data_IF_438025247281
#
_entry.id   IF_438025247281
#
_cell.length_a   1.000
_cell.length_b   1.000
_cell.length_c   1.000
_cell.angle_alpha   90.00
_cell.angle_beta   90.00
_cell.angle_gamma   90.00
#
_symmetry.space_group_name_H-M   'P 1'
#
loop_
_entity.id
_entity.type
_entity.pdbx_description
1 polymer ?
#
# COMPACT_ATOMS: atom_id res chain seq x y z
N UNK A 1 -1.46 2.74 28.01
CA UNK A 1 -2.55 3.25 28.79
C UNK A 1 -2.03 3.18 30.20
N UNK A 2 -2.27 4.61 30.61
CA UNK A 2 -1.73 4.66 31.79
C UNK A 2 -3.10 4.99 32.77
N UNK A 3 -2.76 5.53 34.26
CA UNK A 3 -4.01 6.02 34.91
C UNK A 3 -3.31 7.25 35.75
N UNK A 4 -4.03 7.98 36.14
CA UNK A 4 -3.44 8.93 36.47
C UNK A 4 -4.15 9.08 38.61
N UNK A 5 -3.36 9.80 39.00
CA UNK A 5 -3.82 9.84 40.69
C UNK A 5 -5.55 10.17 40.86
N UNK A 6 -7.11 9.61 41.39
CA UNK A 6 -7.80 9.83 41.08
C UNK A 6 -8.92 9.02 39.87
N UNK A 7 -7.95 8.16 39.11
CA UNK A 7 -8.39 6.76 38.78
C UNK A 7 -8.94 7.42 36.96
N UNK A 8 -8.61 8.28 36.75
CA UNK A 8 -8.93 9.06 35.40
C UNK A 8 -7.74 8.31 34.66
N UNK A 9 -8.08 8.14 33.08
CA UNK A 9 -7.56 6.91 32.36
C UNK A 9 -6.63 8.24 31.65
N UNK A 10 -5.49 7.63 30.44
CA UNK A 10 -4.87 8.16 29.63
C UNK A 10 -4.35 7.23 28.52
N UNK A 11 -4.77 7.76 27.30
CA UNK A 11 -4.63 7.02 25.86
C UNK A 11 -3.58 7.47 25.22
N UNK A 12 -2.58 6.77 25.24
CA UNK A 12 -1.67 7.64 24.40
C UNK A 12 -1.18 6.44 23.19
N UNK A 13 -1.16 6.94 21.81
CA UNK A 13 -0.96 6.37 21.00
C UNK A 13 0.88 6.06 20.73
N UNK A 14 1.33 5.48 20.09
CA UNK A 14 2.64 4.79 19.44
C UNK A 14 3.77 6.29 19.44
N UNK A 15 3.27 7.02 18.36
CA UNK A 15 3.99 8.45 18.31
C UNK A 15 3.87 9.67 19.15
N UNK A 16 3.50 8.82 20.49
CA UNK A 16 3.21 10.40 21.78
C UNK A 16 1.87 10.61 22.03
N UNK A 17 1.18 10.57 20.82
CA UNK A 17 -0.49 11.50 20.86
C UNK A 17 -1.13 10.98 21.82
N UNK A 18 -1.49 11.84 22.79
CA UNK A 18 -2.60 11.52 23.52
C UNK A 18 -3.90 11.75 22.98
N UNK A 19 -4.88 10.67 23.03
CA UNK A 19 -5.79 10.29 22.54
C UNK A 19 -6.70 11.09 23.37
N UNK A 20 -6.85 10.38 24.80
CA UNK A 20 -7.36 10.90 25.72
C UNK A 20 -6.51 11.15 26.98
N UNK A 21 -6.63 12.59 27.49
CA UNK A 21 -6.55 12.57 28.61
C UNK A 21 -7.36 12.84 29.93
N UNK A 22 -7.24 12.06 30.46
CA UNK A 22 -8.43 12.20 31.87
C UNK A 22 -9.76 12.54 30.99
N UNK A 23 -10.77 14.11 31.29
CA UNK A 23 -11.63 14.43 30.95
C UNK A 23 -11.60 14.31 29.38
N UNK A 24 -10.57 14.73 28.80
CA UNK A 24 -10.10 15.29 27.52
C UNK A 24 -10.05 14.11 26.26
N UNK A 25 -10.68 14.43 25.30
CA UNK A 25 -10.85 13.69 24.12
C UNK A 25 -9.84 14.18 22.90
N UNK A 26 -8.91 14.31 22.14
CA UNK A 26 -8.38 14.28 21.30
C UNK A 26 -8.85 13.61 19.97
N UNK A 27 -8.83 14.18 18.49
CA UNK A 27 -9.42 13.69 17.57
C UNK A 27 -8.38 13.09 16.75
N UNK A 28 -8.13 12.46 15.74
CA UNK A 28 -7.85 12.02 14.33
C UNK A 28 -8.38 12.64 13.18
N UNK A 29 -7.83 12.59 12.43
CA UNK A 29 -8.44 13.07 10.74
C UNK A 29 -7.85 12.42 9.92
N UNK A 30 -8.32 11.76 8.81
CA UNK A 30 -8.36 11.16 7.55
C UNK A 30 -8.12 12.04 6.35
N UNK A 31 -6.93 12.93 6.01
CA UNK A 31 -6.03 13.72 4.92
C UNK A 31 -5.74 13.04 4.00
N UNK A 32 -5.36 13.46 3.06
CA UNK A 32 -4.89 13.32 1.52
C UNK A 32 -3.26 13.46 2.36
N UNK A 33 -2.29 12.05 1.62
CA UNK A 33 -1.27 12.25 1.79
C UNK A 33 -0.41 13.54 1.27
N UNK A 34 0.60 14.06 2.18
CA UNK A 34 1.41 14.97 1.40
C UNK A 34 1.95 15.02 0.42
N UNK A 35 2.63 13.55 -0.04
CA UNK A 35 3.24 12.72 -1.14
C UNK A 35 2.80 12.21 -2.21
N UNK A 36 1.21 11.91 -1.80
CA UNK A 36 0.29 11.34 -2.87
C UNK A 36 -0.95 12.02 -2.86
N UNK A 37 -1.46 12.47 -3.32
CA UNK A 37 -2.87 13.32 -3.13
C UNK A 37 -4.31 12.02 -3.47
N UNK A 38 -3.91 11.54 -4.32
CA UNK A 38 -5.05 9.76 -4.31
C UNK A 38 -4.78 9.39 -3.16
N UNK A 39 -4.13 9.21 -2.29
CA UNK A 39 -3.68 8.20 -1.07
C UNK A 39 -4.43 9.31 0.03
N UNK A 40 -5.20 8.45 0.79
CA UNK A 40 -5.32 8.90 2.14
C UNK A 40 -4.55 8.62 3.14
N UNK A 41 -4.42 9.59 4.17
CA UNK A 41 -3.26 8.79 5.35
C UNK A 41 -4.13 9.59 6.49
N UNK A 42 -3.69 8.93 7.65
CA UNK A 42 -4.09 9.51 8.95
C UNK A 42 -3.11 10.91 9.32
N UNK A 43 -4.05 12.12 10.10
CA UNK A 43 -3.13 13.32 10.68
C UNK A 43 -3.70 13.21 12.08
N UNK A 44 -3.04 13.81 13.08
CA UNK A 44 -3.64 14.51 14.54
C UNK A 44 -4.21 15.81 14.64
N UNK A 45 -4.61 16.40 14.92
CA UNK A 45 -5.42 17.68 15.15
C UNK A 45 -4.82 18.60 15.95
N UNK A 46 -3.87 19.49 15.53
CA UNK A 46 -3.38 20.22 16.44
C UNK A 46 -4.65 21.44 16.76
N UNK A 47 -4.68 22.52 17.56
CA UNK A 47 -5.34 23.71 17.46
C UNK A 47 -4.66 24.80 17.18
N UNK A 48 -3.76 24.99 16.85
CA UNK A 48 -3.03 26.14 16.20
C UNK A 48 -2.85 26.03 14.90
N UNK A 49 -2.42 24.37 14.83
CA UNK A 49 -1.71 24.33 13.24
C UNK A 49 -2.48 23.62 12.67
N UNK A 50 -3.54 23.12 12.85
CA UNK A 50 -4.57 22.11 12.11
C UNK A 50 -4.01 21.16 12.45
N UNK A 51 -4.45 20.30 11.16
CA UNK A 51 -4.19 18.44 10.62
C UNK A 51 -2.66 18.50 10.37
N UNK A 52 -1.64 17.72 11.20
CA UNK A 52 -0.49 17.05 11.07
C UNK A 52 -0.24 15.88 10.96
N UNK A 53 -0.05 15.79 9.24
CA UNK A 53 0.05 14.09 8.96
C UNK A 53 1.18 13.06 9.98
N UNK A 54 0.78 12.00 10.49
CA UNK A 54 1.72 11.14 10.88
C UNK A 54 2.29 9.84 9.85
N UNK A 55 3.48 10.11 9.91
CA UNK A 55 4.17 8.83 9.53
C UNK A 55 3.40 7.35 9.52
N UNK A 56 3.45 6.59 8.53
CA UNK A 56 2.41 5.54 8.29
C UNK A 56 3.05 4.30 9.40
N UNK A 57 4.67 4.28 9.04
CA UNK A 57 5.32 3.59 10.18
C UNK A 57 5.05 3.87 11.75
N UNK A 58 4.66 5.06 12.25
CA UNK A 58 4.09 5.25 14.14
C UNK A 58 2.54 4.27 13.91
N UNK A 59 1.63 4.32 12.68
CA UNK A 59 0.73 3.51 12.72
C UNK A 59 0.80 2.21 12.47
N UNK A 60 1.69 1.17 12.97
CA UNK A 60 1.19 -0.15 12.34
C UNK A 60 0.46 -0.81 13.39
N UNK A 61 0.02 -0.33 13.76
CA UNK A 61 -1.90 -1.29 15.40
C UNK A 61 -2.57 -1.48 14.99
N UNK A 62 -2.81 -2.86 14.98
CA UNK A 62 -4.30 -2.76 15.05
C UNK A 62 -4.70 -2.94 13.62
N UNK A 63 -6.37 -2.62 13.17
CA UNK A 63 -6.70 -2.60 11.89
C UNK A 63 -6.35 -1.75 11.26
N UNK A 64 -6.37 -0.69 11.53
CA UNK A 64 -5.39 0.62 10.75
C UNK A 64 -4.18 0.35 10.13
N UNK A 65 -3.60 -0.40 11.02
CA UNK A 65 -1.64 -0.75 10.87
C UNK A 65 -2.00 -1.65 10.09
N UNK A 66 -2.74 -2.72 10.17
CA UNK A 66 -3.28 -3.95 8.92
C UNK A 66 -3.36 -2.61 7.73
N UNK A 67 -4.20 -2.16 7.45
CA UNK A 67 -4.95 -1.19 5.99
C UNK A 67 -4.17 -0.69 5.62
N UNK A 68 -3.30 -0.25 6.39
CA UNK A 68 -1.85 0.74 6.00
C UNK A 68 -0.58 -0.23 5.63
N UNK A 69 -0.25 -1.37 6.11
CA UNK A 69 0.49 -2.09 5.56
C UNK A 69 0.50 -3.04 4.33
N UNK A 70 -1.77 -3.71 4.34
CA UNK A 70 -1.36 -4.36 3.07
C UNK A 70 -0.77 -3.18 1.48
N UNK A 71 -1.97 -1.88 2.13
CA UNK A 71 -1.76 -1.15 0.86
C UNK A 71 -0.53 -0.98 0.47
N UNK A 72 0.40 -0.59 1.33
CA UNK A 72 1.98 0.02 1.05
C UNK A 72 3.03 -1.87 0.25
N UNK A 73 2.60 -2.42 1.43
CA UNK A 73 3.23 -3.41 1.57
C UNK A 73 2.96 -4.15 0.19
N UNK A 74 1.63 -4.46 -0.11
CA UNK A 74 0.81 -5.99 -1.00
C UNK A 74 0.54 -5.09 -2.48
N UNK A 75 -0.21 -4.12 -2.13
CA UNK A 75 -1.08 -3.70 -3.10
C UNK A 75 -0.58 -2.81 -3.96
N UNK A 76 0.16 -1.54 -3.24
CA UNK A 76 1.01 -0.64 -4.05
C UNK A 76 2.46 -1.54 -5.06
N UNK A 77 2.75 -2.90 -4.41
CA UNK A 77 4.18 -3.77 -5.00
C UNK A 77 2.45 -4.52 -6.10
N UNK A 78 2.00 -5.26 -6.10
CA UNK A 78 1.23 -5.65 -6.84
C UNK A 78 0.65 -4.98 -8.08
N UNK A 79 0.21 -3.86 -7.83
CA UNK A 79 -0.24 -2.55 -9.26
C UNK A 79 1.13 -2.41 -9.88
N UNK A 80 2.42 -1.91 -9.12
CA UNK A 80 3.80 -1.65 -9.50
C UNK A 80 3.76 -2.96 -10.69
N UNK A 81 4.26 -4.19 -10.03
CA UNK A 81 4.73 -5.47 -10.92
C UNK A 81 3.57 -6.09 -11.90
N UNK A 82 2.72 -5.45 -12.02
CA UNK A 82 1.66 -5.59 -13.00
C UNK A 82 1.85 -4.79 -13.97
N UNK A 83 1.84 -3.47 -13.67
CA UNK A 83 1.99 -2.51 -14.27
C UNK A 83 3.55 -2.55 -14.79
N UNK A 84 4.43 -2.92 -14.29
CA UNK A 84 5.93 -3.14 -14.92
C UNK A 84 5.91 -4.51 -16.58
N UNK A 85 5.35 -5.22 -16.01
CA UNK A 85 5.30 -6.35 -17.27
C UNK A 85 3.71 -5.78 -18.29
N UNK A 86 3.28 -5.47 -17.91
CA UNK A 86 2.52 -4.57 -19.06
C UNK A 86 2.88 -3.51 -19.92
N UNK A 87 4.13 -2.89 -19.37
CA UNK A 87 4.53 -1.86 -20.12
C UNK A 87 5.98 -2.49 -21.10
N UNK A 88 6.02 -3.29 -20.43
CA UNK A 88 7.47 -4.37 -21.36
C UNK A 88 7.41 -5.25 -22.35
N UNK A 89 5.99 -5.76 -22.11
CA UNK A 89 5.41 -6.32 -22.55
C UNK A 89 4.83 -5.48 -23.93
N UNK A 90 4.12 -4.22 -23.83
CA UNK A 90 3.68 -3.10 -24.90
C UNK A 90 5.09 -2.97 -25.59
N UNK A 91 5.88 -1.96 -24.99
CA UNK A 91 6.91 -2.02 -25.55
C UNK A 91 7.77 -2.77 -26.31
N UNK A 92 8.01 -3.64 -25.32
CA UNK A 92 8.97 -5.38 -26.74
C UNK A 92 8.22 -4.97 -27.81
N UNK A 93 6.73 -5.31 -27.23
CA UNK A 93 5.80 -5.70 -28.89
C UNK A 93 5.80 -4.30 -29.87
N UNK A 94 5.99 -3.16 -29.69
CA UNK A 94 5.93 -2.59 -29.98
C UNK A 94 7.58 -1.98 -30.93
N UNK A 95 8.45 -2.00 -30.03
CA UNK A 95 9.67 -2.21 -30.61
C UNK A 95 9.88 -3.26 -31.68
N UNK A 96 9.55 -4.23 -31.61
CA UNK A 96 9.80 -5.39 -33.00
C UNK A 96 9.14 -5.21 -33.79
N UNK A 97 7.27 -4.69 -33.56
CA UNK A 97 6.44 -4.63 -34.49
C UNK A 97 7.05 -3.41 -35.78
N UNK A 98 7.41 -2.59 -35.01
CA UNK A 98 7.54 -0.90 -35.73
C UNK A 98 9.19 -1.29 -36.64
N UNK A 99 9.92 -2.31 -36.74
CA UNK A 99 10.81 -3.11 -37.62
C UNK A 99 10.30 -4.04 -38.54
N UNK A 100 9.01 -4.29 -38.41
CA UNK A 100 8.46 -4.95 -39.71
C UNK A 100 8.01 -4.75 -40.87
N UNK A 101 7.31 -5.09 -41.83
CA UNK A 101 6.22 -4.21 -43.30
C UNK A 101 4.77 -5.19 -42.78
N UNK A 102 3.83 -4.82 -42.86
CA UNK A 102 2.19 -4.86 -42.87
C UNK A 102 2.30 -5.31 -44.28
N UNK A 103 0.65 -6.22 -44.07
CA UNK A 103 0.54 -7.15 -45.40
C UNK A 103 0.43 -5.94 -46.59
N UNK A 104 0.38 -5.01 -46.88
CA UNK A 104 0.16 -3.80 -48.00
C UNK A 104 2.10 -2.98 -47.86
N UNK A 105 2.97 -3.51 -47.40
CA UNK A 105 4.32 -3.63 -47.49
C UNK A 105 4.52 -2.16 -46.85
N UNK A 106 3.70 -1.44 -45.92
CA UNK A 106 4.04 -0.20 -44.87
C UNK A 106 4.74 -0.60 -43.93
N UNK A 107 5.48 0.53 -43.44
CA UNK A 107 6.49 0.05 -42.22
C UNK A 107 5.08 -0.41 -41.33
N UNK A 108 5.07 -1.14 -40.42
CA UNK A 108 4.70 -1.74 -38.54
C UNK A 108 4.55 -0.37 -37.94
N UNK A 109 3.86 -0.30 -37.51
CA UNK A 109 3.37 0.84 -35.94
C UNK A 109 3.24 0.37 -34.48
N UNK A 110 3.30 1.47 -33.42
CA UNK A 110 3.19 0.74 -32.63
C UNK A 110 1.58 0.09 -32.42
N UNK A 111 1.65 -1.33 -32.18
CA UNK A 111 0.46 -2.09 -31.89
C UNK A 111 -0.62 -2.18 -30.49
N UNK A 112 0.28 -1.08 -29.44
CA UNK A 112 -0.54 -0.94 -28.14
C UNK A 112 0.11 0.46 -27.64
N UNK A 113 -0.97 1.37 -27.21
CA UNK A 113 -0.47 1.94 -26.51
C UNK A 113 -0.67 1.18 -24.50
N UNK A 114 -0.24 2.96 -23.91
CA UNK A 114 0.16 2.30 -22.74
C UNK A 114 0.47 3.99 -21.79
N UNK A 115 -0.34 3.30 -21.06
CA UNK A 115 -0.22 4.78 -20.01
C UNK A 115 1.38 5.16 -19.46
N UNK A 116 1.82 6.50 -19.27
CA UNK A 116 3.18 6.80 -19.18
C UNK A 116 3.44 7.20 -17.60
N UNK A 117 4.86 7.52 -17.17
CA UNK A 117 4.92 7.68 -15.42
C UNK A 117 4.04 9.44 -15.54
N UNK A 118 3.63 8.84 -13.95
CA UNK A 118 3.20 10.32 -13.58
C UNK A 118 4.77 10.86 -11.97
N UNK A 119 4.10 11.89 -12.10
CA UNK A 119 5.20 12.40 -10.45
C UNK A 119 4.10 13.26 -9.65
N UNK A 120 4.36 13.52 -8.63
CA UNK A 120 3.24 14.09 -7.84
C UNK A 120 4.12 14.74 -7.21
N UNK A 121 4.22 16.14 -6.85
CA UNK A 121 5.00 17.33 -6.11
C UNK A 121 4.52 17.10 -4.75
N UNK A 122 5.49 17.24 -3.61
CA UNK A 122 5.18 17.03 -2.28
C UNK A 122 4.33 18.43 -2.18
N UNK A 123 3.28 18.04 -1.02
CA UNK A 123 2.33 19.71 -0.80
C UNK A 123 3.36 20.50 0.15
N UNK A 124 4.24 19.91 1.17
CA UNK A 124 5.26 20.63 1.81
C UNK A 124 6.38 21.05 0.96
N UNK A 125 6.46 20.49 -0.50
CA UNK A 125 7.84 21.30 -1.38
C UNK A 125 7.39 23.05 -0.78
N UNK A 126 8.29 23.84 -1.51
CA UNK A 126 8.55 25.32 -0.77
C UNK A 126 7.70 26.17 -2.05
N UNK A 127 8.18 25.96 -3.34
CA UNK A 127 6.59 26.49 -4.69
C UNK A 127 6.34 24.98 -4.79
N UNK A 128 4.59 25.05 -4.77
CA UNK A 128 4.10 23.82 -5.21
C UNK A 128 3.45 24.14 -6.95
N UNK A 129 4.22 25.05 -7.56
CA UNK A 129 4.49 24.93 -8.97
C UNK A 129 5.69 24.01 -9.49
N UNK A 130 6.26 24.00 -8.99
CA UNK A 130 7.67 22.88 -9.17
C UNK A 130 7.01 21.40 -9.66
N UNK A 131 7.58 21.17 -10.76
CA UNK A 131 7.18 19.91 -11.33
C UNK A 131 8.15 19.17 -11.98
N UNK A 132 8.01 17.49 -11.73
CA UNK A 132 8.78 16.81 -12.62
C UNK A 132 8.44 16.00 -13.54
N UNK A 133 8.85 15.73 -14.74
CA UNK A 133 8.07 14.85 -15.22
C UNK A 133 8.80 13.14 -15.85
N UNK A 134 8.63 12.22 -16.21
CA UNK A 134 9.03 11.55 -16.70
C UNK A 134 8.85 10.49 -17.69
N UNK A 135 9.74 10.34 -18.27
CA UNK A 135 9.49 9.12 -19.41
C UNK A 135 10.08 8.17 -19.67
N UNK A 136 9.94 7.12 -20.13
CA UNK A 136 10.46 5.67 -20.12
C UNK A 136 11.33 5.71 -21.52
N UNK A 137 12.78 5.64 -21.39
CA UNK A 137 13.71 5.43 -22.83
C UNK A 137 14.07 4.02 -22.71
N UNK A 138 14.08 2.91 -21.79
CA UNK A 138 14.16 1.64 -21.68
C UNK A 138 13.38 0.78 -20.82
N UNK A 139 12.43 0.50 -21.77
CA UNK A 139 11.40 -0.42 -20.63
C UNK A 139 11.90 -1.91 -19.95
N UNK A 140 13.20 -1.99 -20.74
CA UNK A 140 13.73 -2.99 -19.80
C UNK A 140 14.41 -3.09 -18.58
N UNK A 141 14.18 -1.70 -18.22
CA UNK A 141 15.44 -1.73 -17.19
C UNK A 141 14.18 -0.76 -16.14
N UNK A 142 13.04 -0.63 -16.47
CA UNK A 142 11.87 -0.40 -15.64
C UNK A 142 11.69 -1.27 -14.47
N UNK A 143 11.67 -0.77 -13.25
CA UNK A 143 11.52 -1.29 -11.76
C UNK A 143 10.30 -1.63 -11.39
N UNK A 144 9.69 -2.50 -10.63
CA UNK A 144 8.19 -2.63 -10.04
C UNK A 144 8.57 -1.77 -9.37
N UNK A 145 8.55 -0.90 -8.92
CA UNK A 145 8.67 0.39 -7.70
C UNK A 145 8.25 1.91 -7.93
N UNK A 146 7.58 2.42 -6.75
CA UNK A 146 7.61 3.29 -7.18
C UNK A 146 9.17 4.43 -6.51
N UNK A 147 9.38 5.90 -6.37
CA UNK A 147 10.65 6.46 -6.47
C UNK A 147 10.42 7.80 -5.49
N UNK A 148 10.75 7.89 -4.00
CA UNK A 148 10.77 9.21 -3.66
C UNK A 148 11.77 9.49 -3.80
N UNK A 149 11.55 10.75 -4.55
CA UNK A 149 12.58 11.76 -4.99
C UNK A 149 12.96 12.96 -4.44
N UNK A 150 14.18 13.12 -3.84
CA UNK A 150 14.17 14.36 -2.75
C UNK A 150 15.69 15.38 -3.65
N UNK A 151 15.03 16.79 -3.51
CA UNK A 151 16.48 17.50 -3.58
C UNK A 151 16.98 18.30 -2.53
N UNK A 152 18.51 17.69 -2.16
CA UNK A 152 18.89 17.83 -1.13
C UNK A 152 19.99 19.51 -1.24
N UNK A 153 19.55 20.26 -2.22
CA UNK A 153 20.15 21.33 -2.30
C UNK A 153 21.42 21.38 -3.62
N UNK A 154 21.85 20.58 -3.91
CA UNK A 154 22.84 19.87 -4.66
C UNK A 154 22.76 18.79 -5.47
N UNK A 155 22.04 17.78 -5.03
CA UNK A 155 22.06 16.60 -5.59
C UNK A 155 20.50 15.77 -5.72
N UNK A 156 19.92 14.76 -5.98
CA UNK A 156 18.42 14.46 -6.31
C UNK A 156 19.30 13.02 -5.65
N UNK A 157 18.62 12.54 -4.43
CA UNK A 157 18.57 11.57 -3.98
C UNK A 157 16.98 10.87 -3.96
N UNK A 158 17.44 9.09 -4.15
CA UNK A 158 16.22 8.58 -5.13
C UNK A 158 16.25 7.44 -4.15
N UNK A 159 15.07 6.92 -3.43
CA UNK A 159 14.65 6.06 -3.00
C UNK A 159 13.68 5.23 -3.70
N UNK A 160 13.61 3.67 -3.76
CA UNK A 160 12.55 2.90 -3.86
C UNK A 160 11.77 2.20 -2.70
N UNK A 161 10.84 2.44 -3.50
CA UNK A 161 9.62 2.10 -2.01
C UNK A 161 9.16 0.70 -2.05
N UNK A 162 9.66 -0.25 -2.94
CA UNK A 162 9.68 -1.88 -2.92
C UNK A 162 10.96 -2.28 -2.21
N UNK A 163 12.19 -1.76 -2.15
CA UNK A 163 12.95 -2.72 -1.10
C UNK A 163 13.95 -1.81 -0.12
N UNK A 164 13.32 -0.02 -0.37
CA UNK A 164 14.07 1.17 0.99
C UNK A 164 15.53 1.12 0.15
N UNK A 165 16.52 0.78 -1.52
CA UNK A 165 17.26 0.95 -1.71
C UNK A 165 17.47 2.66 -2.09
N UNK A 166 18.53 3.24 -1.74
CA UNK A 166 18.66 4.61 -2.08
C UNK A 166 19.92 4.74 -2.92
N UNK A 167 19.70 5.77 -3.81
CA UNK A 167 21.13 6.66 -4.41
C UNK A 167 20.94 7.63 -5.29
N UNK A 168 22.28 8.48 -5.21
CA UNK A 168 22.24 9.48 -6.20
C UNK A 168 21.95 9.59 -7.32
N UNK A 169 20.83 10.47 -7.77
CA UNK A 169 20.63 10.16 -9.37
C UNK A 169 21.65 10.72 -9.92
N UNK A 170 22.07 10.23 -11.36
CA UNK A 170 22.89 11.08 -12.51
C UNK A 170 21.88 11.89 -13.10
N UNK A 171 22.77 12.88 -13.69
CA UNK A 171 21.98 13.50 -14.98
C UNK A 171 23.08 13.41 -16.21
N UNK A 172 22.05 13.64 -16.89
CA UNK A 172 22.23 13.24 -18.71
C UNK A 172 22.67 14.33 -18.89
N UNK A 173 23.07 15.22 -20.59
CA UNK A 173 24.04 16.09 -20.92
C UNK A 173 23.05 17.22 -20.84
N UNK A 174 21.70 16.89 -20.87
CA UNK A 174 20.29 17.54 -20.79
C UNK A 174 20.37 18.43 -19.43
N UNK A 175 20.77 17.46 -18.28
CA UNK A 175 20.52 17.60 -17.10
C UNK A 175 19.19 16.52 -16.73
N UNK A 176 18.79 16.01 -17.13
CA UNK A 176 18.06 15.36 -16.67
C UNK A 176 17.74 13.88 -15.98
N UNK A 177 17.35 13.65 -14.71
CA UNK A 177 17.87 12.30 -14.19
C UNK A 177 17.50 11.06 -15.03
N UNK A 178 18.79 10.29 -14.46
CA UNK A 178 18.73 9.10 -14.93
C UNK A 178 18.26 7.93 -14.06
N UNK A 179 17.37 7.06 -14.06
CA UNK A 179 16.47 6.05 -12.91
C UNK A 179 16.00 5.16 -13.54
N UNK A 180 16.45 3.91 -13.91
CA UNK A 180 16.02 2.68 -14.01
C UNK A 180 15.34 2.41 -15.01
N UNK A 181 16.14 3.10 -16.57
CA UNK A 181 15.31 2.95 -17.78
C UNK A 181 14.44 4.37 -18.40
N UNK A 182 13.95 5.26 -17.18
CA UNK A 182 13.41 6.31 -17.05
C UNK A 182 14.40 7.45 -17.30
N UNK A 183 13.96 8.95 -17.91
CA UNK A 183 14.41 10.12 -18.07
C UNK A 183 13.89 10.96 -17.54
N UNK A 184 13.98 11.47 -16.45
CA UNK A 184 12.61 12.60 -14.87
C UNK A 184 13.80 13.91 -15.66
N UNK A 185 12.75 14.66 -16.16
CA UNK A 185 13.15 16.14 -16.78
C UNK A 185 12.58 16.80 -15.30
N UNK A 186 13.80 17.55 -14.60
CA UNK A 186 13.56 18.40 -13.49
C UNK A 186 13.93 19.62 -14.02
N UNK A 187 12.68 20.75 -14.20
CA UNK A 187 12.33 22.30 -14.65
C UNK A 187 13.13 23.10 -13.47
N UNK A 188 13.11 24.22 -13.32
CA UNK A 188 14.17 24.82 -12.29
C UNK A 188 13.10 25.00 -10.94
N UNK A 189 13.84 26.21 -10.31
CA UNK A 189 12.63 26.21 -8.91
C UNK A 189 12.92 25.25 -7.79
N UNK A 190 13.50 24.25 -8.09
CA UNK A 190 13.61 22.69 -6.80
C UNK A 190 14.39 23.85 -5.78
N UNK A 191 14.01 23.86 -4.53
CA UNK A 191 14.37 23.70 -3.27
C UNK A 191 14.96 22.70 -2.87
N UNK A 192 16.06 23.25 -1.60
CA UNK A 192 16.50 22.03 -0.78
C UNK A 192 15.17 21.21 -0.24
N UNK A 193 15.16 20.07 -0.10
CA UNK A 193 14.23 19.56 0.92
C UNK A 193 12.48 19.12 -0.21
N UNK A 194 12.71 19.56 -1.15
CA UNK A 194 11.83 19.24 -1.77
C UNK A 194 11.83 18.07 -2.23
N UNK A 195 10.55 17.43 -2.61
CA UNK A 195 10.16 15.94 -2.49
C UNK A 195 9.25 15.19 -4.08
N UNK A 196 9.51 14.41 -4.42
CA UNK A 196 8.43 14.31 -5.68
C UNK A 196 8.26 12.58 -5.24
N UNK A 197 7.05 12.09 -5.96
CA UNK A 197 6.44 10.80 -6.09
C UNK A 197 6.51 10.37 -7.19
N UNK A 198 7.31 9.73 -8.02
CA UNK A 198 7.20 9.01 -9.07
C UNK A 198 6.95 7.85 -9.00
N UNK A 199 5.87 7.60 -10.13
CA UNK A 199 5.09 5.79 -10.22
C UNK A 199 5.06 5.91 -11.74
N UNK A 200 6.14 4.85 -12.21
CA UNK A 200 6.78 4.98 -13.62
C UNK A 200 5.44 4.01 -14.27
N UNK A 201 4.67 3.24 -13.44
CA UNK A 201 4.26 2.28 -14.12
C UNK A 201 2.92 1.84 -13.57
N UNK A 202 2.35 2.79 -12.35
CA UNK A 202 0.90 2.51 -11.70
C UNK A 202 -0.35 2.90 -12.83
N UNK A 203 -0.40 3.54 -13.77
CA UNK A 203 -1.21 4.06 -14.94
C UNK A 203 -0.98 2.92 -16.03
N UNK A 204 0.29 2.46 -15.98
CA UNK A 204 0.66 1.70 -17.39
C UNK A 204 -1.02 1.14 -18.42
N UNK A 205 -1.45 0.44 -17.37
CA UNK A 205 -2.41 -0.52 -17.66
C UNK A 205 -3.82 0.00 -17.99
N UNK A 206 -3.97 1.07 -17.45
CA UNK A 206 -5.01 1.87 -17.08
C UNK A 206 -5.44 2.66 -18.62
N UNK A 207 -3.99 3.09 -19.70
CA UNK A 207 -4.34 3.77 -20.39
C UNK A 207 -4.22 2.45 -21.69
N UNK A 208 -3.66 1.72 -21.62
CA UNK A 208 -3.30 0.19 -23.10
C UNK A 208 -4.49 -0.44 -23.43
N UNK A 209 -4.32 0.02 -24.39
CA UNK A 209 -5.16 -0.14 -25.55
C UNK A 209 -4.41 -0.73 -27.09
N UNK A 210 -5.28 -1.41 -27.17
CA UNK A 210 -4.85 -2.22 -29.05
C UNK A 210 -4.94 -1.07 -29.92
N UNK A 211 -3.64 -0.48 -31.02
CA UNK A 211 -3.85 0.39 -31.68
C UNK A 211 -4.27 0.16 -32.96
N UNK A 212 -3.59 -0.87 -33.51
CA UNK A 212 -4.02 -1.51 -35.16
C UNK A 212 -4.96 -2.88 -34.73
N UNK A 213 -6.00 -2.39 -35.13
CA UNK A 213 -7.02 -2.55 -35.46
C UNK A 213 -7.78 -2.95 -36.84
N UNK A 214 -6.89 -2.76 -37.79
CA UNK A 214 -6.82 -3.91 -38.92
C UNK A 214 -5.97 -4.64 -39.19
N UNK A 215 -6.48 -5.99 -39.53
CA UNK A 215 -5.90 -7.14 -39.82
C UNK A 215 -4.84 -7.17 -40.78
N UNK A 216 -4.84 -6.20 -42.10
CA UNK A 216 -3.50 -6.33 -42.64
C UNK A 216 -2.57 -4.85 -42.40
N UNK A 217 -2.53 -4.57 -41.34
CA UNK A 217 -1.64 -3.48 -40.61
C UNK A 217 -0.66 -4.39 -39.37
N UNK A 218 -0.39 -5.90 -39.53
CA UNK A 218 0.07 -6.22 -38.81
C UNK A 218 1.50 -6.92 -39.47
N UNK A 219 2.56 -6.50 -39.10
CA UNK A 219 3.80 -6.11 -39.39
C UNK A 219 4.64 -7.50 -39.52
N UNK A 220 4.19 -8.48 -40.23
CA UNK A 220 4.71 -9.76 -39.99
C UNK A 220 5.62 -10.19 -40.58
N UNK A 221 6.00 -9.31 -41.61
CA UNK A 221 7.19 -9.42 -43.02
C UNK A 221 8.49 -8.42 -42.21
N UNK A 222 10.01 -9.00 -42.30
CA UNK A 222 10.62 -8.53 -42.14
C UNK A 222 11.54 -7.07 -43.36
N UNK A 223 10.94 -8.00 -44.38
CA UNK A 223 11.41 -6.23 -45.48
C UNK A 223 10.05 -6.09 -46.44
N UNK A 224 10.10 -4.67 -47.22
CA UNK A 224 8.79 -4.69 -47.67
C UNK A 224 8.38 -5.51 -48.86
N UNK A 225 7.37 -5.94 -48.96
CA UNK A 225 6.95 -6.37 -50.08
C UNK A 225 7.31 -5.84 -51.58
N UNK A 226 7.08 -3.92 -51.40
CA UNK A 226 7.00 -3.18 -52.33
C UNK A 226 8.73 -3.03 -52.46
N UNK A 227 9.60 -3.42 -51.92
CA UNK A 227 10.93 -3.44 -52.79
C UNK A 227 11.31 -4.20 -53.59
N UNK A 228 11.90 -3.39 -54.58
CA UNK A 228 11.63 -4.62 -56.29
C UNK A 228 13.20 -5.24 -55.93
N UNK A 229 14.67 -4.99 -55.02
CA UNK A 229 15.18 -5.75 -55.05
C UNK A 229 15.38 -6.39 -53.70
N UNK A 230 14.54 -6.97 -53.27
CA UNK A 230 14.10 -8.05 -51.76
C UNK A 230 13.29 -9.08 -52.80
N UNK A 231 13.34 -10.21 -52.82
CA UNK A 231 12.50 -11.09 -53.29
C UNK A 231 12.53 -12.13 -51.54
N UNK A 232 10.93 -11.86 -51.36
CA UNK A 232 11.07 -12.15 -49.53
C UNK A 232 9.99 -13.08 -49.92
N UNK A 233 9.53 -13.86 -51.48
CA UNK A 233 8.09 -14.40 -51.65
C UNK A 233 6.81 -13.74 -50.79
N UNK A 234 5.87 -14.00 -51.03
CA UNK A 234 4.51 -13.44 -50.63
C UNK A 234 3.86 -13.83 -49.48
N UNK A 235 5.54 -14.32 -48.60
CA UNK A 235 5.01 -15.09 -47.68
C UNK A 235 5.69 -14.67 -46.35
N UNK A 236 6.76 -13.24 -46.57
CA UNK A 236 7.68 -13.57 -45.29
C UNK A 236 6.80 -13.29 -43.61
N UNK A 237 7.47 -14.33 -42.71
CA UNK A 237 6.76 -14.23 -41.68
C UNK A 237 8.10 -13.97 -40.54
N UNK A 238 9.14 -13.28 -40.67
CA UNK A 238 10.04 -13.29 -40.31
C UNK A 238 10.47 -12.23 -38.87
N UNK A 239 9.63 -11.15 -38.78
CA UNK A 239 9.07 -10.43 -37.89
C UNK A 239 7.96 -11.09 -36.88
N UNK A 240 7.21 -11.77 -37.35
CA UNK A 240 6.00 -12.59 -36.82
C UNK A 240 7.27 -13.71 -36.04
N UNK A 241 7.71 -14.43 -36.68
CA UNK A 241 8.74 -15.54 -35.41
C UNK A 241 9.55 -14.46 -34.46
N UNK A 242 10.46 -13.03 -34.78
CA UNK A 242 10.48 -12.26 -33.65
C UNK A 242 9.92 -11.61 -32.99
N UNK A 243 8.83 -11.72 -33.28
CA UNK A 243 7.47 -11.31 -32.12
C UNK A 243 7.12 -12.37 -31.21
N UNK A 244 7.04 -13.68 -31.74
CA UNK A 244 6.90 -15.01 -30.86
C UNK A 244 8.17 -14.90 -30.05
N UNK A 245 9.66 -14.62 -30.91
CA UNK A 245 10.43 -15.04 -29.58
C UNK A 245 10.76 -14.38 -28.47
N UNK A 246 9.94 -13.03 -28.62
CA UNK A 246 9.52 -12.36 -26.82
C UNK A 246 9.13 -12.98 -26.25
N UNK A 247 8.40 -13.65 -26.04
CA UNK A 247 7.89 -14.84 -25.13
C UNK A 247 9.09 -15.67 -24.31
N UNK A 248 9.67 -15.68 -24.81
CA UNK A 248 11.44 -16.28 -24.08
C UNK A 248 12.53 -15.42 -23.86
N UNK A 249 12.18 -14.29 -24.23
CA UNK A 249 12.65 -12.96 -24.13
C UNK A 249 13.06 -12.35 -21.93
N UNK A 250 14.18 -12.21 -21.79
CA UNK A 250 14.04 -12.02 -20.63
C UNK A 250 13.99 -9.90 -20.66
N UNK A 251 12.74 -9.71 -21.41
CA UNK A 251 12.16 -8.00 -21.34
C UNK A 251 11.74 -7.50 -19.86
N UNK A 252 11.52 -8.33 -18.97
CA UNK A 252 10.71 -7.35 -17.79
C UNK A 252 11.71 -7.48 -16.72
N UNK A 253 12.26 -6.09 -16.10
CA UNK A 253 13.16 -5.96 -15.33
C UNK A 253 15.14 -6.25 -15.68
N UNK A 254 14.82 -6.36 -17.71
CA UNK A 254 15.90 -7.79 -17.95
C UNK A 254 16.30 -8.73 -16.97
N UNK A 255 15.61 -9.38 -16.29
CA UNK A 255 16.17 -10.75 -16.05
C UNK A 255 14.58 -11.87 -16.49
N UNK A 256 13.34 -11.36 -16.23
CA UNK A 256 12.47 -12.34 -16.78
C UNK A 256 11.49 -12.32 -17.75
N UNK A 257 11.19 -13.37 -17.93
CA UNK A 257 10.16 -13.64 -19.30
C UNK A 257 8.84 -12.54 -19.07
N UNK A 258 7.91 -12.52 -19.87
CA UNK A 258 6.44 -12.61 -19.23
C UNK A 258 5.71 -13.59 -18.45
N UNK A 259 5.56 -14.50 -19.58
CA UNK A 259 5.29 -15.96 -18.30
C UNK A 259 6.03 -15.87 -16.95
N UNK A 260 7.08 -15.77 -16.69
CA UNK A 260 7.70 -15.90 -15.29
C UNK A 260 7.72 -14.70 -14.47
N UNK A 261 7.51 -13.49 -14.76
CA UNK A 261 6.75 -12.27 -14.08
C UNK A 261 6.01 -12.50 -13.57
N UNK A 262 4.68 -12.52 -14.31
CA UNK A 262 3.13 -13.25 -14.10
C UNK A 262 3.13 -14.38 -12.94
N UNK A 263 4.12 -15.80 -13.31
CA UNK A 263 3.97 -16.29 -12.47
C UNK A 263 4.62 -16.49 -11.10
N UNK A 264 5.49 -15.62 -10.83
CA UNK A 264 6.40 -15.10 -10.01
C UNK A 264 5.28 -14.11 -9.22
N UNK A 265 4.45 -13.54 -9.52
CA UNK A 265 3.32 -12.40 -8.88
C UNK A 265 2.32 -13.08 -8.12
N UNK A 266 1.76 -14.34 -9.26
CA UNK A 266 0.73 -14.74 -8.53
C UNK A 266 1.48 -15.91 -7.45
N UNK A 267 2.58 -16.44 -7.15
CA UNK A 267 3.18 -17.36 -6.45
C UNK A 267 3.37 -16.10 -5.40
N UNK A 268 3.78 -15.23 -5.62
CA UNK A 268 4.34 -14.23 -4.29
C UNK A 268 2.77 -13.85 -3.65
N UNK A 269 1.68 -13.56 -4.34
CA UNK A 269 0.74 -13.17 -3.58
C UNK A 269 -0.10 -14.44 -2.67
N UNK A 270 0.10 -15.33 -3.58
CA UNK A 270 -0.32 -16.77 -3.36
C UNK A 270 0.16 -17.33 -1.39
N UNK A 271 1.63 -17.18 -1.73
CA UNK A 271 2.60 -18.00 -0.66
C UNK A 271 2.15 -16.47 0.49
N UNK A 272 2.47 -15.53 0.32
CA UNK A 272 2.15 -14.08 1.55
C UNK A 272 0.64 -14.62 2.06
N UNK A 273 -0.09 -14.45 1.02
CA UNK A 273 -1.78 -14.62 1.40
C UNK A 273 -1.86 -15.98 2.37
N UNK A 274 -1.28 -17.25 2.10
CA UNK A 274 -1.43 -18.01 3.18
C UNK A 274 -0.24 -17.91 4.65
N UNK A 275 0.62 -17.51 4.29
CA UNK A 275 1.73 -17.29 5.85
C UNK A 275 0.34 -16.13 6.60
N UNK A 276 0.00 -15.26 5.99
CA UNK A 276 -1.03 -14.38 6.71
C UNK A 276 -2.25 -15.01 7.26
N UNK A 277 -3.10 -16.10 6.57
CA UNK A 277 -3.43 -16.56 6.74
C UNK A 277 -3.28 -17.68 8.36
N UNK A 278 -2.21 -18.00 8.05
CA UNK A 278 -1.71 -18.86 9.64
C UNK A 278 -1.35 -18.09 10.66
N UNK A 279 -0.62 -16.77 10.47
CA UNK A 279 -0.65 -15.60 11.56
C UNK A 279 -1.97 -15.65 11.88
N UNK A 280 -2.88 -14.58 11.22
CA UNK A 280 -4.33 -14.26 11.23
C UNK A 280 -4.84 -15.43 12.31
N UNK A 281 -4.89 -16.63 12.01
CA UNK A 281 -5.64 -18.04 12.84
C UNK A 281 -4.58 -18.33 14.03
N UNK A 282 -3.38 -18.09 13.55
CA UNK A 282 -2.82 -18.54 15.24
C UNK A 282 -3.48 -16.92 16.88
N UNK A 283 -3.01 -15.84 16.23
CA UNK A 283 -3.26 -14.74 16.56
C UNK A 283 -4.80 -14.45 17.17
N UNK A 284 -5.92 -15.08 16.32
CA UNK A 284 -7.34 -14.85 17.18
C UNK A 284 -7.25 -16.22 17.91
N UNK A 285 -6.44 -17.47 17.93
CA UNK A 285 -6.67 -18.42 18.63
C UNK A 285 -6.25 -17.94 19.83
N UNK A 286 -4.85 -17.34 20.05
CA UNK A 286 -4.20 -16.64 21.35
C UNK A 286 -5.26 -15.59 22.42
N UNK A 287 -5.98 -15.13 20.97
CA UNK A 287 -6.73 -14.15 21.85
C UNK A 287 -8.03 -14.83 22.71
N UNK A 288 -8.61 -15.45 21.63
CA UNK A 288 -9.46 -16.71 22.56
C UNK A 288 -9.02 -16.91 23.66
N UNK A 289 -7.82 -17.98 23.71
CA UNK A 289 -7.41 -17.82 24.90
C UNK A 289 -7.26 -17.25 26.20
N UNK A 290 -6.59 -16.41 25.77
CA UNK A 290 -6.31 -15.13 27.04
C UNK A 290 -7.48 -14.52 27.32
N UNK A 291 -8.51 -14.30 26.61
CA UNK A 291 -10.26 -13.82 27.02
C UNK A 291 -10.96 -14.78 27.57
N UNK A 292 -10.53 -16.03 27.71
CA UNK A 292 -10.69 -17.39 28.43
C UNK A 292 -10.39 -16.94 29.85
N UNK A 293 -9.33 -17.06 30.08
CA UNK A 293 -8.27 -16.89 30.93
C UNK A 293 -8.35 -15.66 31.48
N UNK A 294 -8.72 -14.58 31.43
CA UNK A 294 -9.42 -13.50 32.13
C UNK A 294 -10.63 -13.71 32.62
N UNK A 295 -11.51 -14.32 31.72
CA UNK A 295 -13.15 -14.56 32.49
C UNK A 295 -12.75 -16.02 33.27
N UNK A 296 -11.94 -16.68 33.51
CA UNK A 296 -11.63 -17.14 34.69
C UNK A 296 -11.34 -16.15 35.97
N UNK A 297 -10.59 -15.58 36.07
CA UNK A 297 -9.79 -14.72 36.88
C UNK A 297 -10.95 -13.39 37.59
N UNK A 298 -11.30 -12.78 36.45
CA UNK A 298 -12.08 -11.52 36.48
C UNK A 298 -13.67 -11.56 35.68
N UNK A 299 -14.12 -12.71 35.88
CA UNK A 299 -14.96 -13.25 35.56
C UNK A 299 -16.07 -13.17 36.58
N UNK A 300 -17.25 -12.12 36.41
CA UNK A 300 -18.24 -12.83 37.84
C UNK A 300 -18.86 -14.51 37.63
N UNK A 301 -18.72 -15.43 38.35
CA UNK A 301 -19.01 -16.62 38.49
C UNK A 301 -20.78 -16.59 39.10
N UNK A 302 -21.60 -16.56 37.91
CA UNK A 302 -23.23 -16.74 38.45
C UNK A 302 -23.58 -17.55 39.55
N UNK A 303 -23.23 -18.31 39.47
CA UNK A 303 -23.10 -20.10 40.55
C UNK A 303 -22.23 -19.23 42.31
N UNK A 304 -21.35 -18.21 42.25
CA UNK A 304 -20.74 -17.67 42.89
C UNK A 304 -21.52 -16.89 43.51
N UNK A 305 -21.67 -16.22 42.97
CA UNK A 305 -22.33 -14.52 42.80
C UNK A 305 -24.03 -15.24 43.51
N UNK A 306 -24.68 -16.18 43.07
CA UNK A 306 -25.94 -16.76 43.46
C UNK A 306 -26.00 -17.62 45.00
N UNK A 307 -24.88 -17.89 45.29
CA UNK A 307 -24.20 -18.28 46.36
C UNK A 307 -24.16 -17.69 47.13
N UNK A 308 -23.43 -16.66 47.10
CA UNK A 308 -23.26 -15.80 47.98
C UNK A 308 -24.54 -14.72 48.21
N UNK A 309 -25.38 -14.53 47.42
CA UNK A 309 -26.42 -13.75 47.35
C UNK A 309 -27.31 -14.64 48.39
N UNK A 310 -27.33 -16.56 48.15
CA UNK A 310 -28.26 -16.71 48.99
C UNK A 310 -27.55 -16.90 50.87
N UNK A 311 -26.52 -16.89 50.74
CA UNK A 311 -25.92 -16.42 52.32
C UNK A 311 -26.26 -15.44 53.11
N UNK A 312 -26.18 -14.48 51.95
CA UNK A 312 -26.61 -12.81 52.61
C UNK A 312 -27.90 -12.78 52.75
N UNK A 313 -29.55 -13.72 52.23
CA UNK A 313 -30.49 -13.90 52.18
C UNK A 313 -30.49 -14.41 53.71
N UNK A 314 -29.97 -15.28 53.97
CA UNK A 314 -29.92 -15.97 54.87
C UNK A 314 -29.31 -15.28 56.09
N UNK A 315 -28.08 -14.58 56.15
CA UNK A 315 -27.98 -13.98 57.06
C UNK A 315 -28.83 -12.56 57.59
N UNK A 316 -29.51 -12.43 56.21
CA UNK A 316 -30.88 -10.66 56.46
C UNK A 316 -31.54 -11.84 57.30
N UNK A 317 -32.23 -13.13 56.99
CA UNK A 317 -33.10 -13.75 57.89
C UNK A 317 -33.23 -14.09 59.09
N UNK A 318 -31.27 -14.69 58.91
CA UNK A 318 -31.47 -15.09 60.71
C UNK A 318 -30.89 -13.86 61.28
N UNK A 319 -30.42 -12.60 61.08
CA UNK A 319 -30.19 -11.46 61.84
C UNK A 319 -32.39 -10.61 61.91
N UNK A 320 -33.43 -10.77 61.16
CA UNK A 320 -34.64 -10.41 61.73
C UNK A 320 -35.04 -11.17 62.18
N UNK A 321 -34.72 -12.64 62.21
CA UNK A 321 -34.81 -13.44 63.65
C UNK A 321 -34.69 -13.40 65.08
N UNK A 322 -33.59 -12.98 64.83
CA UNK A 322 -32.75 -12.27 66.17
C UNK A 322 -33.50 -10.89 66.97
N UNK A 323 -33.45 -10.16 65.63
CA UNK A 323 -34.69 -8.57 65.78
C UNK A 323 -36.03 -9.60 66.23
N UNK A 324 -36.74 -10.01 65.88
CA UNK A 324 -38.20 -10.61 65.94
C UNK A 324 -37.78 -11.28 67.78
N UNK A 325 -37.32 -12.29 68.35
CA UNK A 325 -36.68 -12.54 69.39
C UNK A 325 -36.65 -11.71 70.49
N UNK A 326 -35.74 -10.42 69.99
CA UNK A 326 -35.74 -9.59 71.09
C UNK A 326 -37.00 -8.87 71.10
N UNK A 327 -37.63 -8.36 70.39
CA UNK A 327 -38.60 -7.95 70.46
C UNK A 327 -39.61 -8.25 71.13
N UNK A 328 -39.79 -10.18 71.22
CA UNK A 328 -40.95 -10.75 71.71
C UNK A 328 -40.34 -10.68 73.32
N UNK A 329 -39.17 -10.68 73.60
CA UNK A 329 -38.42 -10.77 75.18
C UNK A 329 -38.85 -9.34 75.36
N UNK A 330 -38.94 -8.15 74.70
CA UNK A 330 -38.78 -6.88 75.13
C UNK A 330 -40.39 -6.98 75.74
N UNK A 331 -41.43 -7.17 74.77
CA UNK A 331 -43.25 -7.40 75.02
C UNK A 331 -43.09 -8.19 76.08
N UNK A 332 -42.46 -9.28 76.25
CA UNK A 332 -42.52 -10.43 77.86
C UNK A 332 -42.52 -9.41 78.48
N UNK A 333 -40.91 -8.07 78.60
CA UNK A 333 -40.53 -8.37 79.63
C UNK A 333 -41.61 -6.81 80.14
N UNK A 334 -41.74 -6.64 79.01
CA UNK A 334 -43.12 -5.42 79.18
C UNK A 334 -44.56 -6.21 79.99
N UNK A 335 -44.79 -6.81 79.55
CA UNK A 335 -46.18 -7.46 80.09
C UNK A 335 -46.12 -8.04 81.26
N UNK A 336 -44.73 -8.24 81.79
CA UNK A 336 -44.72 -8.27 83.58
C UNK A 336 -44.91 -7.33 84.19
N UNK A 337 -46.23 -7.03 84.31
CA UNK A 337 -47.03 -6.15 85.40
C UNK A 337 -48.25 -6.50 85.63
#
# INVERSE_FOLDING_TARGET
VSVQDGGTYNLTMANGYTLVQGSTARQLAAVPSSADPTRTTVAYVDEAAGNIEIPEKLLNTGSLGGLLTFRSQDLDQTRNTLGQLALAFADAFNAQHTKGYDADGNKGKDFFSIGSPVVYSNSNNADKTVSLTAKVVDSTKVQATDYKIVFDGTDWQVTRTADNTTFTATKDADGKLEIDGLKVTVGTGAQKNDSFLLKPVSNAIVDMNVKVTNEAEIAMASESKLDPDVDTGDSDNRNGQALLDLQNSNVVGGNKTFNDAYATLVSDVGNKTSTLKTSSTTQANVVKQLYKQQQSVSGVNLDEEYGNLQRYQQYYLANAQVLQTANALFDALLNIR
#
